data_IF_457707380284
#
_entry.id   IF_457707380284
#
_cell.length_a   1.000
_cell.length_b   1.000
_cell.length_c   1.000
_cell.angle_alpha   90.00
_cell.angle_beta   90.00
_cell.angle_gamma   90.00
#
_symmetry.space_group_name_H-M   'P 1'
#
loop_
_entity.id
_entity.type
_entity.pdbx_description
1 polymer ?
#
# COMPACT_ATOMS: atom_id res chain seq x y z
N UNK A 1 4.46 -27.03 -37.81
CA UNK A 1 4.33 -25.94 -37.68
C UNK A 1 3.74 -25.85 -35.93
N UNK A 2 4.59 -25.59 -35.18
CA UNK A 2 3.61 -25.34 -33.90
C UNK A 2 2.78 -24.62 -33.91
N UNK A 3 1.84 -24.49 -33.43
CA UNK A 3 0.92 -23.22 -33.24
C UNK A 3 1.46 -22.16 -31.97
N UNK A 4 1.76 -21.36 -32.32
CA UNK A 4 2.17 -19.89 -31.95
C UNK A 4 1.21 -20.10 -30.42
N UNK A 5 1.94 -20.34 -29.27
CA UNK A 5 0.71 -20.19 -28.34
C UNK A 5 -0.01 -18.57 -28.20
N UNK A 6 -0.62 -18.04 -28.63
CA UNK A 6 -0.90 -16.64 -28.51
C UNK A 6 -0.82 -16.34 -26.81
N UNK A 7 0.34 -16.09 -26.43
CA UNK A 7 0.32 -15.56 -25.02
C UNK A 7 -1.04 -14.33 -24.73
N UNK A 8 -2.32 -15.18 -24.24
CA UNK A 8 -3.83 -14.80 -23.92
C UNK A 8 -3.41 -13.69 -22.51
N UNK A 9 -2.36 -13.59 -22.62
CA UNK A 9 -1.82 -12.64 -21.44
C UNK A 9 -2.72 -11.09 -21.53
N UNK A 10 -3.29 -10.99 -20.33
CA UNK A 10 -4.87 -9.76 -20.53
C UNK A 10 -3.56 -8.47 -19.58
N UNK A 11 -3.69 -7.17 -19.58
CA UNK A 11 -3.23 -6.22 -19.50
C UNK A 11 -4.64 -5.83 -18.06
N UNK A 12 -3.88 -5.42 -17.18
CA UNK A 12 -4.17 -4.66 -16.19
C UNK A 12 -3.74 -3.26 -16.64
N UNK A 13 -5.03 -2.70 -15.81
CA UNK A 13 -4.91 -1.08 -16.02
C UNK A 13 -5.16 -0.28 -14.38
N UNK A 14 -4.43 -0.27 -13.60
CA UNK A 14 -4.50 0.65 -12.52
C UNK A 14 -4.40 1.64 -12.42
N UNK A 15 -5.63 2.11 -11.57
CA UNK A 15 -4.76 3.64 -10.24
C UNK A 15 -4.35 3.64 -9.19
N UNK A 16 -2.95 4.40 -8.79
CA UNK A 16 -2.31 3.91 -7.97
C UNK A 16 -2.44 5.06 -7.15
N UNK A 17 -3.55 5.66 -6.06
CA UNK A 17 -3.93 6.95 -5.25
C UNK A 17 -3.18 7.47 -4.68
N UNK A 18 -2.27 8.35 -3.76
CA UNK A 18 -1.44 8.55 -2.93
C UNK A 18 -2.60 8.69 -1.64
N UNK A 19 -2.84 8.04 -0.35
CA UNK A 19 -3.77 8.32 0.54
C UNK A 19 -3.85 9.42 1.35
N UNK A 20 -3.82 10.77 0.75
CA UNK A 20 -4.29 11.59 1.20
C UNK A 20 -5.63 12.40 1.21
N UNK A 21 -5.31 13.48 2.33
CA UNK A 21 -7.28 14.19 2.56
C UNK A 21 -6.75 15.28 2.24
N UNK A 22 -5.69 16.09 1.80
CA UNK A 22 -5.08 17.31 0.91
C UNK A 22 -4.51 17.04 -0.89
N UNK A 23 -4.35 16.40 -0.62
CA UNK A 23 -3.63 16.44 -1.97
C UNK A 23 -4.42 15.15 -3.20
N UNK A 24 -4.90 15.51 -4.30
CA UNK A 24 -5.31 14.36 -5.66
C UNK A 24 -4.05 14.21 -6.34
N UNK A 25 -2.98 13.24 -6.07
CA UNK A 25 -1.89 12.85 -6.55
C UNK A 25 -2.45 11.04 -6.71
N UNK A 26 -2.19 11.09 -8.07
CA UNK A 26 -2.40 9.20 -9.02
C UNK A 26 -1.85 9.18 -9.97
N UNK A 27 -1.35 7.76 -10.09
CA UNK A 27 -0.52 7.26 -11.32
C UNK A 27 -1.63 6.37 -11.84
N UNK A 28 -1.22 6.08 -13.06
CA UNK A 28 -2.06 5.10 -13.88
C UNK A 28 -0.95 4.56 -14.51
N UNK A 29 -1.08 3.02 -14.46
CA UNK A 29 0.04 2.00 -14.57
C UNK A 29 -0.72 1.07 -15.60
N UNK A 30 -0.25 0.45 -16.46
CA UNK A 30 -0.32 -0.51 -17.52
C UNK A 30 0.15 -1.36 -17.14
N UNK A 31 0.04 -2.90 -16.86
CA UNK A 31 0.77 -3.91 -16.47
C UNK A 31 0.66 -5.31 -17.28
N UNK A 32 0.92 -6.31 -17.61
CA UNK A 32 0.73 -7.48 -17.57
C UNK A 32 0.18 -8.48 -16.18
N UNK A 33 -0.74 -8.82 -16.84
CA UNK A 33 -1.40 -9.74 -15.65
C UNK A 33 -0.55 -11.11 -15.33
N UNK A 34 0.24 -11.54 -15.99
CA UNK A 34 1.13 -12.37 -15.33
C UNK A 34 2.55 -12.00 -14.59
N UNK A 35 2.78 -10.70 -15.14
CA UNK A 35 3.64 -9.98 -14.23
C UNK A 35 3.60 -10.16 -12.34
N UNK A 36 5.04 -10.27 -11.87
CA UNK A 36 4.67 -10.15 -10.20
C UNK A 36 4.36 -9.07 -9.67
N UNK A 37 4.14 -9.25 -8.44
CA UNK A 37 3.94 -7.82 -7.31
C UNK A 37 5.48 -7.39 -7.03
N UNK A 38 6.49 -8.14 -7.26
CA UNK A 38 7.66 -7.54 -7.23
C UNK A 38 8.02 -6.52 -8.71
N UNK A 39 7.17 -6.76 -9.80
CA UNK A 39 7.47 -6.15 -11.12
C UNK A 39 6.55 -4.94 -10.64
N UNK A 40 5.32 -5.10 -9.93
CA UNK A 40 4.74 -4.17 -9.89
C UNK A 40 5.14 -2.93 -9.06
N UNK A 41 5.63 -3.40 -7.62
CA UNK A 41 6.39 -2.65 -6.80
C UNK A 41 7.35 -1.79 -7.50
N UNK A 42 8.29 -2.48 -8.09
CA UNK A 42 9.01 -1.69 -9.25
C UNK A 42 8.80 -0.47 -9.40
N UNK A 43 7.89 -1.14 -10.19
CA UNK A 43 6.67 0.35 -11.37
C UNK A 43 6.38 1.27 -10.69
N UNK A 44 6.06 1.28 -9.51
CA UNK A 44 4.91 2.01 -8.36
C UNK A 44 5.96 2.74 -8.25
N UNK A 45 7.33 2.81 -7.95
CA UNK A 45 8.51 2.98 -6.59
C UNK A 45 9.03 4.10 -7.96
N UNK A 46 9.53 4.12 -9.36
CA UNK A 46 9.48 4.31 -10.43
C UNK A 46 8.72 5.44 -10.68
N UNK A 47 7.23 5.31 -10.54
CA UNK A 47 6.36 6.18 -10.94
C UNK A 47 6.15 7.00 -10.35
N UNK A 48 6.54 7.41 -8.89
CA UNK A 48 6.95 8.38 -7.90
C UNK A 48 7.76 8.40 -7.35
N UNK A 49 9.37 8.38 -8.01
CA UNK A 49 10.19 8.83 -7.70
C UNK A 49 10.89 7.99 -6.52
N UNK A 50 10.35 6.80 -5.95
CA UNK A 50 11.48 6.54 -5.01
C UNK A 50 12.25 5.73 -4.87
N UNK A 51 13.46 5.66 -4.09
CA UNK A 51 14.51 5.31 -4.71
C UNK A 51 14.68 3.70 -4.50
N UNK A 52 13.54 2.85 -4.22
CA UNK A 52 12.67 1.26 -4.00
C UNK A 52 13.51 0.24 -3.22
N UNK A 53 14.31 1.01 -2.26
CA UNK A 53 15.50 0.39 -1.35
C UNK A 53 15.00 -0.10 -0.10
N UNK A 54 13.58 0.62 0.34
CA UNK A 54 12.91 0.41 1.56
C UNK A 54 12.31 -0.57 1.63
N UNK A 55 11.70 -1.16 3.12
CA UNK A 55 10.47 -2.29 2.94
C UNK A 55 9.14 -1.96 2.57
N UNK A 56 8.54 -2.92 1.90
CA UNK A 56 7.32 -2.86 0.95
C UNK A 56 6.00 -3.90 1.50
N UNK A 57 4.93 -3.65 1.49
CA UNK A 57 3.98 -4.83 1.66
C UNK A 57 2.64 -4.13 0.31
N UNK A 58 2.05 -5.42 -0.09
CA UNK A 58 1.00 -5.10 -0.61
C UNK A 58 -0.19 -5.98 0.52
N UNK A 59 -1.41 -4.98 0.31
CA UNK A 59 -2.07 -5.55 1.16
C UNK A 59 -3.76 -6.22 0.36
N UNK A 60 -4.54 -7.16 -0.01
CA UNK A 60 -5.93 -6.83 -0.73
C UNK A 60 -6.28 -6.22 0.24
N UNK A 61 -7.66 -5.55 -0.27
CA UNK A 61 -8.28 -4.78 0.17
C UNK A 61 -9.54 -5.07 -0.49
N UNK A 62 -10.52 -4.76 0.30
CA UNK A 62 -12.45 -4.59 0.37
C UNK A 62 -12.78 -3.90 -0.78
N UNK A 63 -14.19 -3.61 -0.57
CA UNK A 63 -15.05 -2.17 -1.21
C UNK A 63 -14.98 -0.86 -0.57
N UNK A 64 -14.12 -1.23 0.86
CA UNK A 64 -14.08 -0.50 2.12
C UNK A 64 -12.96 0.18 2.01
N UNK A 65 -11.87 -0.74 1.95
CA UNK A 65 -10.69 -0.56 1.83
C UNK A 65 -9.87 -0.85 3.41
N UNK A 66 -10.61 -2.02 3.79
CA UNK A 66 -9.97 -2.84 4.77
C UNK A 66 -8.54 -3.27 4.61
N UNK A 67 -8.10 -3.82 5.15
CA UNK A 67 -6.58 -3.96 5.58
C UNK A 67 -6.66 -5.74 5.42
N UNK A 68 -6.46 -6.82 3.93
CA UNK A 68 -6.20 -8.03 4.10
C UNK A 68 -5.35 -8.81 4.20
N UNK A 69 -4.97 -9.68 3.21
CA UNK A 69 -3.70 -10.76 3.49
C UNK A 69 -2.69 -9.99 2.70
N UNK A 70 -1.27 -9.93 3.18
CA UNK A 70 -0.29 -9.40 3.13
C UNK A 70 0.65 -9.94 1.94
N UNK A 71 0.92 -9.10 0.93
CA UNK A 71 2.16 -9.79 -0.15
C UNK A 71 3.23 -8.92 0.43
N UNK A 72 4.68 -9.75 0.99
CA UNK A 72 5.27 -9.05 1.40
C UNK A 72 6.68 -9.04 0.07
N UNK A 73 7.11 -8.05 0.31
CA UNK A 73 8.42 -7.10 -0.57
C UNK A 73 9.64 -8.99 0.28
N UNK A 74 9.74 -9.28 1.57
CA UNK A 74 10.50 -10.00 2.40
C UNK A 74 10.04 -11.01 3.14
N UNK A 75 10.47 -11.82 3.41
CA UNK A 75 9.66 -12.76 4.89
C UNK A 75 10.36 -12.20 6.24
N UNK A 76 9.84 -11.83 6.39
CA UNK A 76 10.15 -11.29 7.98
C UNK A 76 9.53 -12.25 9.08
N UNK A 77 9.17 -13.14 8.73
CA UNK A 77 8.22 -14.26 9.93
C UNK A 77 9.04 -15.23 9.79
N UNK A 78 9.78 -15.40 9.62
CA UNK A 78 11.18 -16.61 10.23
C UNK A 78 10.84 -17.99 9.91
N UNK A 79 10.07 -18.17 9.21
CA UNK A 79 9.43 -19.65 8.81
C UNK A 79 8.19 -19.94 9.35
N UNK A 80 7.65 -18.95 10.60
CA UNK A 80 6.26 -19.27 11.07
C UNK A 80 5.51 -19.16 10.81
N UNK A 81 4.99 -18.59 9.66
CA UNK A 81 3.90 -18.11 9.07
C UNK A 81 4.41 -18.51 7.40
N UNK A 82 3.02 -19.13 6.99
CA UNK A 82 3.12 -18.78 5.55
C UNK A 82 3.05 -17.27 4.54
N UNK A 83 3.86 -16.70 3.96
CA UNK A 83 3.73 -15.67 3.68
C UNK A 83 3.76 -15.34 2.10
N UNK A 84 2.68 -14.13 1.89
CA UNK A 84 3.18 -14.19 0.33
C UNK A 84 3.90 -13.47 -0.30
N UNK A 85 4.99 -13.72 -1.22
CA UNK A 85 6.17 -12.74 -1.47
C UNK A 85 5.77 -12.27 -2.72
N UNK A 86 6.10 -11.04 -3.20
CA UNK A 86 5.96 -10.18 -4.30
C UNK A 86 6.83 -11.30 -5.01
N UNK A 87 7.97 -11.84 -5.27
CA UNK A 87 8.83 -12.13 -6.47
C UNK A 87 8.15 -13.33 -6.59
N UNK A 88 7.25 -14.42 -5.89
CA UNK A 88 6.93 -15.62 -6.41
C UNK A 88 5.30 -15.13 -6.43
N UNK A 89 4.68 -14.61 -6.67
CA UNK A 89 2.96 -14.02 -6.69
C UNK A 89 3.12 -13.43 -7.58
N UNK A 90 1.88 -13.88 -8.61
CA UNK A 90 1.96 -12.68 -9.93
C UNK A 90 0.44 -11.81 -9.14
N UNK A 91 0.16 -10.81 -10.34
CA UNK A 91 -1.13 -10.43 -9.95
C UNK A 91 -2.08 -11.35 -10.50
N UNK A 92 -2.04 -11.53 -11.66
CA UNK A 92 -3.31 -12.77 -11.88
C UNK A 92 -4.01 -13.58 -10.60
N UNK A 93 -2.93 -13.89 -10.29
CA UNK A 93 -3.29 -14.77 -9.09
C UNK A 93 -4.12 -14.67 -7.83
N UNK A 94 -4.05 -13.20 -7.64
CA UNK A 94 -4.79 -12.34 -6.47
C UNK A 94 -6.02 -11.72 -7.10
N UNK A 95 -5.92 -11.56 -8.55
CA UNK A 95 -7.22 -10.93 -9.18
C UNK A 95 -8.04 -12.28 -9.63
N UNK A 96 -9.09 -12.37 -8.82
CA UNK A 96 -9.97 -13.35 -9.15
C UNK A 96 -11.54 -12.70 -8.52
N UNK A 97 -12.63 -13.13 -9.18
CA UNK A 97 -13.75 -12.82 -8.25
C UNK A 97 -14.25 -11.32 -8.29
N UNK A 98 -14.82 -10.44 -7.14
CA UNK A 98 -14.41 -9.47 -6.99
C UNK A 98 -13.49 -8.27 -6.26
N UNK A 99 -12.09 -9.31 -6.34
CA UNK A 99 -11.25 -8.95 -5.96
C UNK A 99 -10.13 -7.35 -6.87
N UNK A 100 -10.61 -6.39 -6.53
CA UNK A 100 -9.94 -5.15 -7.44
C UNK A 100 -9.03 -4.02 -6.46
N UNK A 101 -8.90 -4.54 -5.50
CA UNK A 101 -8.27 -2.82 -4.45
C UNK A 101 -7.19 -4.00 -4.19
N UNK A 102 -6.34 -2.80 -3.95
CA UNK A 102 -5.46 -3.12 -2.84
C UNK A 102 -5.07 -1.86 -2.09
N UNK A 103 -4.06 -2.25 -0.94
CA UNK A 103 -3.60 -1.11 -0.36
C UNK A 103 -1.97 -1.44 -0.69
N UNK A 104 -1.23 -0.30 -0.34
CA UNK A 104 0.37 -0.62 -0.72
C UNK A 104 1.29 0.51 0.07
N UNK A 105 1.80 -0.36 1.10
CA UNK A 105 3.06 0.85 1.85
C UNK A 105 4.20 1.02 1.34
N UNK A 106 4.68 1.83 1.53
CA UNK A 106 6.05 2.24 1.31
C UNK A 106 6.85 2.62 2.36
N UNK A 107 8.36 1.88 2.54
CA UNK A 107 8.82 2.63 3.91
C UNK A 107 8.18 2.68 5.44
N UNK A 108 8.34 1.46 6.21
CA UNK A 108 7.68 1.24 7.42
C UNK A 108 8.14 1.99 8.22
N UNK A 109 8.62 3.03 8.35
CA UNK A 109 9.15 3.93 9.07
C UNK A 109 8.34 4.70 8.71
N UNK A 110 8.21 5.41 7.34
CA UNK A 110 7.48 7.25 6.90
C UNK A 110 5.84 6.47 6.27
N UNK A 111 5.63 5.17 6.26
CA UNK A 111 4.14 4.45 5.75
C UNK A 111 3.55 5.37 4.84
N UNK A 112 4.30 5.41 3.87
CA UNK A 112 4.13 6.08 2.62
C UNK A 112 2.84 5.23 1.84
N UNK A 113 1.45 5.43 2.05
CA UNK A 113 0.58 4.60 1.78
C UNK A 113 -0.31 4.73 0.75
N UNK A 114 -0.69 4.03 -0.26
CA UNK A 114 -1.23 3.98 -1.55
C UNK A 114 -2.60 3.21 -1.83
N UNK A 115 -3.43 3.86 -2.19
CA UNK A 115 -4.77 3.09 -2.56
C UNK A 115 -4.81 2.82 -3.83
N UNK A 116 -4.90 1.61 -4.27
CA UNK A 116 -4.99 0.80 -5.47
C UNK A 116 -6.06 -0.04 -5.94
N UNK A 117 -6.52 0.84 -7.54
CA UNK A 117 -7.46 0.25 -7.64
C UNK A 117 -7.72 -0.60 -9.25
N UNK A 118 -8.09 -1.91 -9.50
CA UNK A 118 -7.93 -2.37 -11.12
C UNK A 118 -9.20 -1.79 -11.99
N UNK A 119 -8.64 -0.57 -12.66
CA UNK A 119 -9.75 0.24 -13.41
C UNK A 119 -10.09 -0.71 -14.62
N UNK A 120 -9.62 -1.55 -15.42
CA UNK A 120 -9.76 -1.78 -16.43
C UNK A 120 -9.20 -3.02 -16.92
N UNK A 121 -9.82 -4.38 -17.53
CA UNK A 121 -8.74 -4.90 -18.38
C UNK A 121 -8.62 -4.70 -19.71
N UNK A 122 -7.65 -5.16 -20.81
CA UNK A 122 -7.15 -5.35 -22.23
C UNK A 122 -6.43 -6.12 -22.57
N UNK A 123 -6.68 -6.31 -24.10
CA UNK A 123 -5.80 -7.16 -24.79
C UNK A 123 -4.42 -6.49 -24.94
N UNK A 124 -3.37 -7.81 -24.55
CA UNK A 124 -1.76 -6.84 -24.73
C UNK A 124 -2.04 -6.68 -26.51
N UNK A 125 -1.06 -5.20 -26.79
CA UNK A 125 -1.33 -5.03 -27.88
C UNK A 125 0.40 -5.06 -28.47
N UNK A 126 0.49 -5.46 -29.40
CA UNK A 126 1.69 -5.58 -30.41
C UNK A 126 2.29 -4.38 -30.30
N UNK A 127 3.92 -4.20 -30.27
CA UNK A 127 4.41 -3.20 -30.37
C UNK A 127 4.41 -2.47 -28.67
N UNK A 128 3.86 -2.46 -28.15
CA UNK A 128 3.60 -2.04 -26.78
C UNK A 128 4.50 -2.26 -25.81
N UNK A 129 5.49 -1.55 -24.73
CA UNK A 129 6.04 -2.31 -24.10
C UNK A 129 5.43 -2.08 -22.29
N UNK A 130 5.16 -3.12 -21.69
CA UNK A 130 4.78 -3.22 -20.29
C UNK A 130 5.85 -3.56 -19.03
N UNK A 131 5.66 -3.06 -18.28
CA UNK A 131 5.09 -2.11 -18.21
C UNK A 131 4.66 -0.67 -18.18
N UNK A 132 3.87 0.14 -18.13
CA UNK A 132 4.04 1.72 -18.85
C UNK A 132 3.17 2.57 -18.01
N UNK A 133 3.98 3.42 -17.52
CA UNK A 133 3.13 4.57 -16.86
C UNK A 133 2.34 5.71 -17.88
N UNK A 134 1.37 4.94 -17.89
CA UNK A 134 0.37 5.90 -19.17
C UNK A 134 -0.52 7.43 -18.55
N UNK A 135 -0.32 7.70 -16.99
CA UNK A 135 -0.86 9.18 -16.32
C UNK A 135 -0.31 8.99 -15.56
N UNK A 136 0.10 10.29 -15.09
CA UNK A 136 0.52 11.27 -14.04
C UNK A 136 -0.53 12.45 -13.46
N UNK A 137 -0.75 12.14 -12.18
CA UNK A 137 -1.52 13.74 -11.82
C UNK A 137 -1.03 13.93 -10.32
N UNK A 138 -0.15 15.02 -10.33
CA UNK A 138 -0.01 15.70 -8.99
C UNK A 138 1.43 15.31 -8.43
N UNK A 139 2.26 16.08 -7.41
CA UNK A 139 3.65 15.31 -6.70
C UNK A 139 3.25 15.03 -5.71
N UNK A 140 4.36 14.46 -4.90
CA UNK A 140 4.40 14.05 -3.67
C UNK A 140 5.12 14.81 -2.90
N UNK A 141 3.88 15.01 -1.67
CA UNK A 141 5.40 15.58 -0.62
C UNK A 141 6.71 15.52 -0.09
N UNK A 142 6.88 16.00 0.25
CA UNK A 142 8.64 15.48 0.32
C UNK A 142 8.98 14.47 1.69
N UNK A 143 7.81 14.90 2.80
CA UNK A 143 7.74 13.96 3.98
C UNK A 143 6.15 13.25 3.79
N UNK A 144 6.11 12.11 4.28
CA UNK A 144 4.84 11.34 4.60
C UNK A 144 4.24 12.01 5.13
N UNK A 145 2.33 11.78 5.31
CA UNK A 145 1.84 12.38 6.13
C UNK A 145 1.86 11.26 7.70
N UNK A 146 2.07 12.23 8.84
CA UNK A 146 1.61 11.86 9.94
C UNK A 146 0.62 11.02 10.47
N UNK A 147 0.54 10.11 10.62
CA UNK A 147 -1.23 9.42 10.50
C UNK A 147 -0.75 8.72 12.31
N UNK A 148 0.17 8.81 12.65
CA UNK A 148 -0.08 8.48 14.53
C UNK A 148 -0.01 9.56 15.36
N UNK A 149 0.14 10.50 14.89
CA UNK A 149 0.34 11.75 15.78
C UNK A 149 -1.26 11.92 16.14
N UNK A 150 -2.19 11.87 15.48
CA UNK A 150 -3.59 12.43 15.95
C UNK A 150 -4.14 11.73 17.03
N UNK A 151 -3.93 10.47 16.83
CA UNK A 151 -4.21 9.16 18.07
C UNK A 151 -3.17 9.56 19.46
N UNK A 152 -2.34 9.78 19.29
CA UNK A 152 -1.75 10.33 20.86
C UNK A 152 -1.97 11.40 21.31
N UNK A 153 -2.59 12.60 20.69
CA UNK A 153 -2.66 13.43 21.34
C UNK A 153 -4.26 13.66 21.80
N UNK A 154 -5.20 12.33 21.57
CA UNK A 154 -6.59 12.68 22.34
C UNK A 154 -5.98 11.32 23.30
N UNK A 155 -5.07 10.54 23.85
CA UNK A 155 -5.18 9.78 24.92
C UNK A 155 -4.40 10.64 25.80
N UNK A 156 -2.93 11.72 25.56
CA UNK A 156 -2.46 12.08 26.96
C UNK A 156 -3.32 13.59 27.51
N UNK A 157 -4.13 13.82 26.86
CA UNK A 157 -4.89 14.79 27.73
C UNK A 157 -6.23 14.34 28.55
N UNK A 158 -6.38 13.03 28.67
CA UNK A 158 -7.25 12.29 29.66
C UNK A 158 -6.37 12.03 30.95
N UNK A 159 -5.16 11.66 31.02
CA UNK A 159 -4.29 11.06 31.32
C UNK A 159 -4.04 12.23 32.26
N UNK A 160 -3.78 13.33 31.98
CA UNK A 160 -2.81 14.67 32.73
C UNK A 160 -4.24 15.16 33.69
N UNK A 161 -5.54 14.85 33.66
CA UNK A 161 -6.60 15.41 34.21
C UNK A 161 -6.91 14.90 35.65
N UNK A 162 -6.18 13.39 35.63
CA UNK A 162 -6.93 12.09 36.59
C UNK A 162 -5.89 12.33 37.34
N UNK A 163 -4.65 12.76 37.46
CA UNK A 163 -2.93 12.40 38.31
C UNK A 163 -3.33 13.82 38.74
N UNK A 164 -4.03 14.96 38.56
CA UNK A 164 -3.49 16.25 39.10
C UNK A 164 -4.89 15.93 40.53
N UNK A 165 -6.14 15.45 40.29
CA UNK A 165 -6.86 14.77 41.19
C UNK A 165 -6.57 14.03 42.40
N UNK A 166 -6.07 13.72 42.08
CA UNK A 166 -5.31 12.27 42.72
C UNK A 166 -4.42 12.50 44.04
N UNK A 167 -3.32 13.17 43.70
CA UNK A 167 -2.68 14.05 44.59
C UNK A 167 -2.74 15.39 45.18
N UNK A 168 -3.97 16.12 45.07
CA UNK A 168 -4.59 17.33 46.23
C UNK A 168 -5.14 16.65 47.32
N UNK A 169 -5.63 16.25 47.14
CA UNK A 169 -6.47 14.94 48.42
C UNK A 169 -5.77 14.43 49.78
N UNK A 170 -4.60 13.94 49.08
CA UNK A 170 -3.78 12.86 49.98
C UNK A 170 -3.02 13.66 51.16
N UNK A 171 -2.60 14.64 50.21
CA UNK A 171 -1.65 15.93 51.14
C UNK A 171 -2.05 16.46 52.39
N UNK A 172 -3.43 16.42 52.46
CA UNK A 172 -4.10 17.42 53.62
C UNK A 172 -4.18 16.63 54.48
N UNK A 173 -4.93 15.03 54.19
CA UNK A 173 -5.15 14.28 55.27
C UNK A 173 -3.90 13.72 55.90
N UNK A 174 -2.55 14.01 55.06
CA UNK A 174 -1.27 13.34 56.25
C UNK A 174 -0.61 14.34 57.18
N UNK A 175 -1.16 15.51 57.23
CA UNK A 175 -0.82 16.64 58.15
C UNK A 175 -1.66 16.80 59.36
N UNK A 176 -2.75 16.59 59.38
CA UNK A 176 -3.72 16.46 60.03
C UNK A 176 -4.16 14.83 61.25
#
# INVERSE_FOLDING_TARGET
>A
MKPTQKNNTMIYRFRIIFDSKKDDIFRDIEIESSATFEEFHNTITQAFGFGGSEMASFYLSDDEWNQGEEIALFDMSEGMDEVLLMSNTTLESQFFDDQKRLIYVYDFLSMWTFLIELMDTAEHQSGTSYPSLIYSHGMLPEDAPDKQFEAESENDSEWESEDEDLYGDNAEDLWN
#
